data_IF_211112613446
#
_entry.id   IF_211112613446
#
_cell.length_a   1.000
_cell.length_b   1.000
_cell.length_c   1.000
_cell.angle_alpha   90.00
_cell.angle_beta   90.00
_cell.angle_gamma   90.00
#
_symmetry.space_group_name_H-M   'P 1'
#
loop_
_entity.id
_entity.type
_entity.pdbx_description
1 polymer ?
#
# COMPACT_ATOMS: atom_id res chain seq x y z
N UNK A 1 19.74 1.29 5.98
CA UNK A 1 17.98 1.36 6.43
C UNK A 1 17.52 2.17 5.05
N UNK A 2 17.37 1.46 4.01
CA UNK A 2 17.55 2.47 2.76
C UNK A 2 15.99 3.15 2.42
N UNK A 3 15.74 3.89 2.62
CA UNK A 3 14.25 4.51 2.31
C UNK A 3 12.76 4.31 2.79
N UNK A 4 13.12 2.92 3.58
CA UNK A 4 12.27 2.17 3.91
C UNK A 4 11.26 2.89 4.61
N UNK A 5 11.16 4.49 5.04
CA UNK A 5 10.20 5.47 5.93
C UNK A 5 9.11 5.64 4.58
N UNK A 6 7.73 5.39 5.56
CA UNK A 6 6.81 5.78 4.64
C UNK A 6 6.73 7.45 4.57
N UNK A 7 7.38 8.01 5.62
CA UNK A 7 6.73 9.42 5.65
C UNK A 7 8.21 9.84 3.94
N UNK A 8 9.16 9.31 3.45
CA UNK A 8 9.82 9.88 2.52
C UNK A 8 9.11 8.98 1.39
N UNK A 9 8.09 8.90 1.32
CA UNK A 9 7.47 8.25 0.11
C UNK A 9 6.77 9.37 -1.28
N UNK A 10 7.60 8.71 -2.39
CA UNK A 10 6.95 9.88 -3.41
C UNK A 10 5.68 9.61 -3.78
N UNK A 11 4.98 10.88 -4.16
CA UNK A 11 4.03 10.74 -5.11
C UNK A 11 3.98 10.49 -6.79
N UNK A 12 4.46 9.24 -7.13
CA UNK A 12 4.40 8.85 -8.49
C UNK A 12 3.06 8.21 -8.65
N UNK A 13 1.93 7.09 -7.39
CA UNK A 13 1.07 6.14 -7.98
C UNK A 13 0.52 7.24 -8.78
N UNK A 14 -0.56 6.95 -10.01
CA UNK A 14 -1.43 7.84 -10.86
C UNK A 14 -3.32 7.36 -9.80
N UNK A 15 -3.57 8.86 -9.69
CA UNK A 15 -4.81 9.11 -8.76
C UNK A 15 -5.70 7.65 -9.98
N UNK A 16 -6.84 7.68 -9.24
CA UNK A 16 -7.63 7.57 -10.28
C UNK A 16 -9.03 8.31 -10.62
N UNK A 17 -9.87 7.85 -11.86
CA UNK A 17 -11.10 9.09 -12.31
C UNK A 17 -10.99 10.01 -11.04
N UNK A 18 -10.85 11.41 -11.23
CA UNK A 18 -11.96 12.75 -10.20
C UNK A 18 -11.01 12.63 -9.34
N UNK A 19 -10.24 12.20 -8.84
CA UNK A 19 -9.02 12.10 -7.38
C UNK A 19 -7.41 12.60 -7.71
N UNK A 20 -6.98 13.12 -6.86
CA UNK A 20 -5.67 14.25 -7.02
C UNK A 20 -4.51 13.23 -8.04
N UNK A 21 -3.65 13.83 -8.88
CA UNK A 21 -3.31 13.45 -10.02
C UNK A 21 -2.33 12.48 -9.57
N UNK A 22 -1.82 12.89 -8.11
CA UNK A 22 -0.34 11.15 -7.76
C UNK A 22 -0.96 11.26 -6.32
N UNK A 23 -0.26 10.34 -5.73
CA UNK A 23 -0.33 9.35 -4.20
C UNK A 23 0.94 8.87 -4.43
N UNK A 24 1.22 8.77 -2.61
CA UNK A 24 2.23 8.33 -2.22
C UNK A 24 2.05 6.46 -1.82
N UNK A 25 0.81 6.17 -1.96
CA UNK A 25 0.31 4.82 -1.50
C UNK A 25 -0.94 4.06 -2.10
N UNK A 26 -0.84 2.92 -2.38
CA UNK A 26 -2.49 2.67 -2.95
C UNK A 26 -2.49 1.40 -2.12
N UNK A 27 -4.14 0.96 -2.18
CA UNK A 27 -4.22 0.22 -1.17
C UNK A 27 -5.50 -1.08 -2.21
N UNK A 28 -5.55 -2.10 -1.64
CA UNK A 28 -5.89 -3.52 -2.54
C UNK A 28 -7.53 -3.59 -1.60
N UNK A 29 -8.01 -4.35 -2.58
CA UNK A 29 -9.26 -4.51 -1.88
C UNK A 29 -8.93 -5.69 -0.83
N UNK A 30 -10.05 -6.03 0.45
CA UNK A 30 -9.70 -6.80 1.43
C UNK A 30 -10.78 -8.18 0.73
N UNK A 31 -9.75 -9.10 0.78
CA UNK A 31 -10.81 -10.38 0.24
C UNK A 31 -11.20 -10.84 1.95
N UNK A 32 -12.32 -10.76 2.18
CA UNK A 32 -12.80 -11.76 3.68
C UNK A 32 -12.72 -12.92 3.57
N UNK A 33 -12.15 -13.46 4.54
CA UNK A 33 -11.91 -14.90 5.30
C UNK A 33 -10.88 -15.65 4.09
N UNK A 34 -10.01 -15.18 3.54
CA UNK A 34 -8.96 -15.83 2.64
C UNK A 34 -7.39 -15.61 3.46
N UNK A 35 -7.01 -16.62 3.26
CA UNK A 35 -5.84 -16.39 3.92
C UNK A 35 -4.49 -16.56 2.92
N UNK A 36 -4.86 -16.88 1.62
CA UNK A 36 -4.67 -16.44 0.55
C UNK A 36 -4.84 -16.01 -0.51
N UNK A 37 -5.42 -14.78 -0.72
CA UNK A 37 -6.09 -13.57 -1.76
C UNK A 37 -5.08 -13.11 -2.93
N UNK A 38 -6.21 -13.32 -3.71
CA UNK A 38 -5.10 -13.76 -5.05
C UNK A 38 -5.93 -11.74 -5.86
N UNK A 39 -5.19 -11.26 -5.43
CA UNK A 39 -5.37 -9.89 -6.28
C UNK A 39 -5.24 -9.68 -7.60
N UNK A 40 -5.79 -9.36 -8.34
CA UNK A 40 -5.84 -8.36 -10.06
C UNK A 40 -5.94 -7.05 -10.41
N UNK A 41 -5.98 -6.32 -9.48
CA UNK A 41 -5.97 -4.57 -9.53
C UNK A 41 -4.22 -4.32 -10.08
N UNK A 42 -4.24 -3.41 -10.68
CA UNK A 42 -2.92 -2.88 -11.77
C UNK A 42 -2.80 -0.92 -10.86
N UNK A 43 -2.03 -1.18 -10.75
CA UNK A 43 -1.48 0.16 -10.39
C UNK A 43 -0.42 0.66 -11.66
N UNK A 44 -0.87 1.86 -12.03
CA UNK A 44 0.13 3.12 -12.92
C UNK A 44 1.03 3.71 -12.16
N UNK A 45 2.34 3.94 -12.30
CA UNK A 45 3.65 5.02 -11.75
C UNK A 45 4.41 5.61 -12.31
N UNK A 46 4.25 6.72 -12.40
CA UNK A 46 5.25 7.71 -12.94
C UNK A 46 6.72 7.76 -11.73
N UNK A 47 7.71 6.80 -12.28
CA UNK A 47 8.59 6.45 -11.66
C UNK A 47 9.46 7.39 -12.40
N UNK A 48 10.79 7.75 -11.24
CA UNK A 48 12.07 8.87 -11.85
C UNK A 48 12.94 7.73 -12.74
N UNK A 49 13.13 8.60 -13.61
CA UNK A 49 13.96 8.44 -14.91
C UNK A 49 15.53 8.22 -14.29
N UNK A 50 15.88 8.39 -13.53
CA UNK A 50 17.08 7.68 -12.59
C UNK A 50 16.98 7.34 -11.36
N UNK A 51 16.51 5.60 -11.53
CA UNK A 51 17.07 5.18 -10.33
C UNK A 51 18.22 4.98 -9.48
N UNK A 52 18.16 4.31 -8.59
CA UNK A 52 18.88 4.72 -7.53
C UNK A 52 19.11 3.30 -6.81
N UNK A 53 19.88 2.73 -6.18
CA UNK A 53 19.55 1.23 -5.25
C UNK A 53 18.05 1.52 -3.96
N UNK A 54 18.25 2.81 -3.14
CA UNK A 54 17.24 3.41 -2.47
C UNK A 54 16.00 3.31 -2.79
N UNK A 55 15.80 3.14 -4.18
CA UNK A 55 14.84 3.85 -4.79
C UNK A 55 14.00 1.76 -4.60
N UNK A 56 12.40 1.51 -3.59
CA UNK A 56 12.11 0.25 -3.79
C UNK A 56 10.15 0.36 -3.57
N UNK A 57 9.97 -0.33 -4.03
CA UNK A 57 8.10 -0.68 -3.69
C UNK A 57 8.00 -1.11 -2.45
N UNK A 58 7.11 -0.35 -1.16
CA UNK A 58 7.13 -0.78 -0.12
C UNK A 58 5.66 -1.58 0.14
N UNK A 59 5.18 -3.17 0.45
CA UNK A 59 4.43 -3.56 0.95
C UNK A 59 3.94 -3.74 2.14
N UNK A 60 2.44 -3.09 2.51
CA UNK A 60 2.42 -3.70 4.01
C UNK A 60 1.28 -4.29 3.82
N UNK A 61 1.31 -5.30 4.76
CA UNK A 61 -0.06 -6.37 4.95
C UNK A 61 -0.44 -5.99 6.25
N UNK A 62 -1.70 -6.10 5.59
CA UNK A 62 -2.83 -5.41 6.79
C UNK A 62 -3.73 -6.49 7.29
N UNK A 63 -4.17 -7.22 8.58
CA UNK A 63 -5.29 -7.94 9.58
C UNK A 63 -6.54 -6.59 9.32
N UNK A 64 -7.75 -6.74 8.39
CA UNK A 64 -8.37 -6.03 8.66
C UNK A 64 -10.14 -6.65 9.38
N UNK A 65 -10.25 -5.92 10.68
CA UNK A 65 -11.33 -6.63 11.85
C UNK A 65 -12.63 -6.10 11.37
N UNK A 66 -13.55 -6.72 10.20
CA UNK A 66 -15.02 -6.42 9.99
C UNK A 66 -15.62 -6.11 11.43
N UNK A 67 -15.48 -7.09 12.07
CA UNK A 67 -16.27 -6.77 13.22
C UNK A 67 -15.79 -5.62 14.58
N UNK A 68 -15.99 -4.44 14.94
CA UNK A 68 -15.42 -3.89 15.79
C UNK A 68 -15.73 -4.61 17.22
N UNK A 69 -14.70 -5.10 17.75
CA UNK A 69 -14.27 -5.47 18.95
C UNK A 69 -13.87 -4.26 20.36
N UNK A 70 -14.45 -4.24 20.82
CA UNK A 70 -13.66 -3.13 22.35
C UNK A 70 -12.32 -3.47 21.97
N UNK A 71 -11.50 -2.08 21.78
CA UNK A 71 -9.85 -2.55 22.05
C UNK A 71 -9.20 -3.57 21.43
N UNK A 72 -9.83 -3.25 19.90
CA UNK A 72 -9.51 -4.06 18.72
C UNK A 72 -9.22 -3.01 17.47
N UNK A 73 -7.92 -2.83 16.84
CA UNK A 73 -7.45 -1.14 15.57
C UNK A 73 -8.31 -2.25 14.60
N UNK A 74 -8.79 -1.11 13.93
CA UNK A 74 -9.47 -1.78 12.86
C UNK A 74 -8.56 -2.84 11.99
N UNK A 75 -7.32 -2.37 11.29
CA UNK A 75 -6.30 -2.49 10.71
C UNK A 75 -5.56 -2.59 11.93
N UNK A 76 -4.64 -4.17 11.46
CA UNK A 76 -3.50 -4.42 12.53
C UNK A 76 -2.06 -4.80 11.10
N UNK A 77 -1.01 -4.39 11.17
CA UNK A 77 -0.01 -4.49 10.29
C UNK A 77 0.17 -6.08 10.49
N UNK A 78 0.51 -6.65 9.74
CA UNK A 78 0.66 -8.22 10.10
C UNK A 78 2.33 -8.62 9.26
N UNK A 79 2.83 -7.67 8.13
CA UNK A 79 4.21 -7.69 7.72
C UNK A 79 4.36 -6.48 7.09
N UNK A 80 5.17 -6.33 6.15
CA UNK A 80 6.31 -5.52 5.14
C UNK A 80 7.25 -6.44 4.18
N UNK A 81 7.98 -5.42 3.09
CA UNK A 81 8.52 -6.22 2.17
C UNK A 81 8.74 -5.11 1.44
#
# INVERSE_FOLDING_TARGET
MAGEDPSLAMPVIFGKSSCAEFFTEAYSPVIYHDKSPEFYEEVKMKIPANLTDNHHLLFTFYHISCQPKQNTPLETPVGYT
#
